data_IF_711226755206
#
_entry.id   IF_711226755206
#
_cell.length_a   1.000
_cell.length_b   1.000
_cell.length_c   1.000
_cell.angle_alpha   90.00
_cell.angle_beta   90.00
_cell.angle_gamma   90.00
#
_symmetry.space_group_name_H-M   'P 1'
#
loop_
_entity.id
_entity.type
_entity.pdbx_description
1 polymer ?
#
# COMPACT_ATOMS: atom_id res chain seq x y z
N UNK A 1 -27.39 29.78 7.69
CA UNK A 1 -26.56 28.46 6.80
C UNK A 1 -27.23 27.64 6.26
N UNK A 2 -27.34 27.42 4.74
CA UNK A 2 -28.44 25.90 4.21
C UNK A 2 -27.97 25.06 4.87
N UNK A 3 -28.47 24.15 5.25
CA UNK A 3 -28.36 22.88 5.79
C UNK A 3 -28.20 22.16 4.31
N UNK A 4 -26.67 21.37 4.09
CA UNK A 4 -26.26 20.75 2.97
C UNK A 4 -27.76 19.43 2.80
N UNK A 5 -27.83 19.32 1.37
CA UNK A 5 -28.74 18.68 0.77
C UNK A 5 -28.08 17.15 0.42
N UNK A 6 -29.44 16.25 0.61
CA UNK A 6 -29.14 14.70 1.00
C UNK A 6 -28.06 13.88 -0.05
N UNK A 7 -28.39 14.86 -1.49
CA UNK A 7 -27.08 14.34 -2.11
C UNK A 7 -25.57 14.65 -1.97
N UNK A 8 -25.68 15.87 -1.54
CA UNK A 8 -24.32 16.47 -1.09
C UNK A 8 -23.87 15.84 0.20
N UNK A 9 -24.67 15.50 1.32
CA UNK A 9 -24.61 14.55 2.38
C UNK A 9 -23.88 13.50 1.53
N UNK A 10 -24.77 12.75 0.97
CA UNK A 10 -23.90 11.28 0.47
C UNK A 10 -22.79 11.67 -0.33
N UNK A 11 -23.08 12.43 -1.15
CA UNK A 11 -20.86 12.83 -1.65
C UNK A 11 -19.91 12.70 -0.47
N UNK A 12 -20.45 13.35 0.33
CA UNK A 12 -19.49 13.72 1.64
C UNK A 12 -19.32 12.66 2.17
N UNK A 13 -20.24 11.56 2.39
CA UNK A 13 -20.38 10.11 3.06
C UNK A 13 -19.30 9.42 2.34
N UNK A 14 -19.44 9.26 0.98
CA UNK A 14 -18.60 8.95 0.25
C UNK A 14 -17.60 8.97 0.17
N UNK A 15 -16.86 10.03 -0.29
CA UNK A 15 -15.44 10.91 0.08
C UNK A 15 -14.72 10.73 1.65
N UNK A 16 -15.47 10.29 2.83
CA UNK A 16 -14.97 10.04 4.15
C UNK A 16 -14.73 8.32 3.86
N UNK A 17 -15.74 7.80 3.33
CA UNK A 17 -15.10 6.45 3.11
C UNK A 17 -13.89 5.85 2.49
N UNK A 18 -13.84 6.26 0.97
CA UNK A 18 -12.42 6.85 0.45
C UNK A 18 -11.26 6.92 0.94
N UNK A 19 -11.27 8.06 1.74
CA UNK A 19 -10.55 8.80 2.59
C UNK A 19 -9.97 7.95 3.88
N UNK A 20 -10.90 7.28 4.39
CA UNK A 20 -10.59 6.18 5.45
C UNK A 20 -10.58 4.53 4.94
N UNK A 21 -10.86 4.14 4.07
CA UNK A 21 -10.52 2.85 3.14
C UNK A 21 -9.04 2.71 2.42
N UNK A 22 -9.40 3.98 1.71
CA UNK A 22 -8.30 3.50 0.68
C UNK A 22 -7.29 4.95 1.23
N UNK A 23 -7.25 6.03 1.26
CA UNK A 23 -6.32 7.15 1.35
C UNK A 23 -5.16 6.62 2.88
N UNK A 24 -6.25 6.65 3.78
CA UNK A 24 -5.38 6.55 4.89
C UNK A 24 -4.30 5.11 4.93
N UNK A 25 -5.08 4.37 4.51
CA UNK A 25 -3.88 2.93 4.48
C UNK A 25 -2.91 3.00 3.21
N UNK A 26 -3.16 3.78 2.39
CA UNK A 26 -1.84 4.08 1.51
C UNK A 26 -0.86 4.95 1.81
N UNK A 27 -1.77 6.01 2.30
CA UNK A 27 -0.52 6.55 2.58
C UNK A 27 0.54 6.43 4.23
N UNK A 28 -0.56 5.77 4.57
CA UNK A 28 0.18 5.64 5.70
C UNK A 28 1.72 4.14 5.45
N UNK A 29 1.28 3.40 4.73
CA UNK A 29 2.21 3.15 3.99
C UNK A 29 3.37 3.56 3.26
N UNK A 30 3.12 4.54 2.36
CA UNK A 30 4.00 5.33 2.11
C UNK A 30 4.71 6.14 3.35
N UNK A 31 4.22 6.21 4.61
CA UNK A 31 5.40 6.70 5.33
C UNK A 31 6.15 6.05 6.37
N UNK A 32 5.66 4.50 6.10
CA UNK A 32 6.42 3.71 6.67
C UNK A 32 6.34 4.00 8.82
N UNK A 33 8.05 3.85 8.50
CA UNK A 33 7.85 4.04 10.25
C UNK A 33 7.74 5.58 10.36
N UNK A 34 7.47 6.46 11.25
CA UNK A 34 6.91 5.85 12.35
C UNK A 34 5.70 5.18 12.49
N UNK A 35 5.01 4.82 12.10
CA UNK A 35 3.70 4.22 12.10
C UNK A 35 3.52 2.65 12.54
N UNK A 36 3.20 2.33 13.14
CA UNK A 36 3.22 1.12 13.55
C UNK A 36 2.63 0.33 12.96
N UNK A 37 3.31 -1.08 12.19
CA UNK A 37 2.95 -2.37 11.39
C UNK A 37 1.84 -1.62 10.80
N UNK A 38 1.99 -0.46 9.52
CA UNK A 38 0.95 0.38 8.82
C UNK A 38 0.20 -0.90 7.36
N UNK A 39 1.03 -2.09 7.83
CA UNK A 39 0.37 -2.97 6.58
C UNK A 39 -0.69 -3.74 7.32
N UNK A 40 -0.97 -3.57 8.74
CA UNK A 40 -2.06 -4.43 9.48
C UNK A 40 -2.82 -4.21 8.86
N UNK A 41 -3.79 -5.55 9.04
CA UNK A 41 -5.48 -5.31 8.74
C UNK A 41 -6.57 -4.87 10.18
N UNK A 42 -5.74 -4.26 10.96
CA UNK A 42 -6.09 -3.46 12.22
C UNK A 42 -6.46 -2.12 11.80
N UNK A 43 -5.74 -1.05 11.04
CA UNK A 43 -5.89 -0.14 10.70
C UNK A 43 -6.74 -0.26 9.41
N UNK A 44 -7.15 -1.12 8.60
CA UNK A 44 -8.16 -1.51 7.60
C UNK A 44 -9.78 -1.64 8.02
N UNK A 45 -9.63 -2.43 9.73
CA UNK A 45 -11.22 -2.56 10.39
C UNK A 45 -11.13 -1.46 11.25
N UNK A 46 -10.29 -0.64 11.62
CA UNK A 46 -11.22 0.63 11.80
C UNK A 46 -11.39 1.85 11.30
N UNK A 47 -11.03 1.58 10.13
CA UNK A 47 -11.12 2.51 9.16
C UNK A 47 -12.45 2.06 8.57
N UNK A 48 -12.86 0.89 8.46
CA UNK A 48 -14.06 0.44 7.99
C UNK A 48 -15.34 0.56 9.02
N UNK A 49 -14.93 0.45 10.34
CA UNK A 49 -15.45 1.20 11.04
C UNK A 49 -16.39 2.39 11.08
N UNK A 50 -15.05 3.57 11.01
CA UNK A 50 -15.25 5.14 10.46
C UNK A 50 -16.26 5.38 9.23
N UNK A 51 -15.79 4.39 8.48
CA UNK A 51 -16.23 4.48 7.18
C UNK A 51 -17.95 4.00 7.00
N UNK A 52 -18.28 3.28 8.50
CA UNK A 52 -19.70 2.56 8.25
C UNK A 52 -20.75 3.83 8.72
N UNK A 53 -20.44 4.07 10.30
CA UNK A 53 -20.42 5.05 11.13
C UNK A 53 -21.15 6.17 10.29
N UNK A 54 -20.41 7.06 9.24
CA UNK A 54 -21.24 7.83 8.79
C UNK A 54 -23.09 7.74 8.16
N UNK A 55 -23.37 6.56 7.77
CA UNK A 55 -24.20 5.78 7.27
C UNK A 55 -25.20 5.33 8.28
N UNK A 56 -24.69 5.42 9.28
CA UNK A 56 -25.62 5.13 10.99
C UNK A 56 -26.44 6.24 10.82
N UNK A 57 -27.59 6.04 11.40
CA UNK A 57 -28.36 7.34 11.87
C UNK A 57 -27.99 7.75 13.58
N UNK A 58 -27.72 8.85 13.19
CA UNK A 58 -26.81 9.56 14.21
C UNK A 58 -27.79 9.21 15.71
N UNK A 59 -26.84 8.84 16.52
CA UNK A 59 -26.72 8.41 18.12
C UNK A 59 -25.71 7.42 18.82
N UNK A 60 -26.49 6.78 19.54
CA UNK A 60 -25.02 6.51 20.71
C UNK A 60 -24.40 5.10 19.55
N UNK A 61 -24.65 4.68 19.05
CA UNK A 61 -24.24 3.37 18.29
C UNK A 61 -23.50 3.98 17.32
N UNK A 62 -24.02 4.72 16.56
CA UNK A 62 -23.35 5.50 15.21
C UNK A 62 -22.12 5.91 15.85
N UNK A 63 -21.68 6.87 17.25
CA UNK A 63 -20.46 7.52 17.78
C UNK A 63 -19.57 6.12 18.26
N UNK A 64 -20.07 4.95 18.84
CA UNK A 64 -19.14 3.60 19.72
C UNK A 64 -18.89 2.87 18.07
N UNK A 65 -19.19 2.92 17.20
CA UNK A 65 -18.66 2.18 16.11
C UNK A 65 -17.78 3.29 15.29
N UNK A 66 -17.75 4.33 15.68
CA UNK A 66 -16.47 5.54 15.24
C UNK A 66 -15.25 5.37 16.53
N UNK A 67 -15.32 5.03 17.51
CA UNK A 67 -14.13 4.72 18.32
C UNK A 67 -13.69 4.34 17.73
N UNK A 68 -12.95 3.10 17.09
CA UNK A 68 -12.37 1.96 16.74
C UNK A 68 -11.19 3.26 15.58
N UNK A 69 -11.95 3.65 15.04
CA UNK A 69 -11.13 5.17 13.61
C UNK A 69 -10.57 6.08 15.27
N UNK A 70 -11.28 6.65 15.69
CA UNK A 70 -11.01 7.73 16.70
C UNK A 70 -9.54 7.48 17.33
N UNK A 71 -9.33 6.29 17.90
CA UNK A 71 -8.44 5.50 18.25
C UNK A 71 -7.55 5.05 17.47
N UNK A 72 -7.83 4.90 16.18
CA UNK A 72 -6.11 4.57 15.04
C UNK A 72 -5.83 6.28 14.81
N UNK A 73 -6.87 6.92 14.53
CA UNK A 73 -6.21 8.40 14.55
C UNK A 73 -5.52 9.24 15.94
N UNK A 74 -5.57 8.77 16.81
CA UNK A 74 -4.91 8.88 17.92
C UNK A 74 -3.40 8.30 17.84
N UNK A 75 -3.41 6.92 17.70
CA UNK A 75 -1.72 6.59 17.44
C UNK A 75 -1.34 7.09 15.90
N UNK A 76 -2.18 7.88 14.90
CA UNK A 76 -1.42 8.46 14.54
C UNK A 76 -0.67 9.82 14.42
N UNK A 77 -2.02 10.19 15.82
CA UNK A 77 -1.26 11.51 15.83
C UNK A 77 0.17 11.57 16.77
N UNK A 78 0.09 10.36 17.82
CA UNK A 78 1.61 10.12 18.33
C UNK A 78 2.50 9.81 17.18
N UNK A 79 2.70 9.03 16.04
CA UNK A 79 3.41 8.82 15.03
C UNK A 79 3.76 10.29 14.53
N UNK A 80 3.05 11.09 14.64
CA UNK A 80 3.18 12.65 13.74
C UNK A 80 3.57 13.30 14.79
N UNK A 81 3.74 13.03 16.26
CA UNK A 81 4.56 13.73 17.44
C UNK A 81 6.24 13.04 17.81
N UNK A 82 6.30 11.56 17.23
CA UNK A 82 7.36 11.47 17.13
C UNK A 82 8.23 11.91 15.71
N UNK A 83 7.51 12.04 14.79
CA UNK A 83 8.05 12.82 13.83
C UNK A 83 8.62 14.03 14.07
N UNK A 84 7.75 14.65 14.63
CA UNK A 84 7.57 16.32 15.02
C UNK A 84 9.24 16.36 16.45
N UNK A 85 9.08 15.43 16.85
CA UNK A 85 9.84 15.54 17.78
C UNK A 85 11.61 15.19 17.36
N UNK A 86 12.00 14.47 16.42
CA UNK A 86 12.95 13.58 15.83
C UNK A 86 13.45 14.47 14.68
N UNK A 87 12.52 14.59 13.92
CA UNK A 87 12.81 15.80 12.62
C UNK A 87 13.98 15.24 11.78
N UNK A 88 14.51 14.03 11.94
CA UNK A 88 14.99 13.17 11.08
C UNK A 88 14.71 13.04 9.82
N UNK A 89 13.33 13.73 8.78
CA UNK A 89 13.37 13.89 7.82
C UNK A 89 13.12 15.12 7.12
N UNK A 90 13.36 15.40 5.93
CA UNK A 90 13.59 16.83 5.18
C UNK A 90 12.09 16.87 4.96
N UNK A 91 10.99 16.35 4.79
CA UNK A 91 9.72 16.47 5.13
C UNK A 91 8.96 16.30 6.27
N UNK A 92 9.43 16.30 7.56
CA UNK A 92 9.24 16.16 8.71
C UNK A 92 8.10 17.46 8.81
N UNK A 93 7.57 18.52 8.47
CA UNK A 93 6.30 19.03 9.22
C UNK A 93 5.25 18.61 8.33
N UNK A 94 5.58 18.49 6.91
CA UNK A 94 3.90 17.64 6.47
C UNK A 94 4.07 16.37 6.82
N UNK A 95 4.84 15.23 7.23
CA UNK A 95 4.39 14.41 7.88
C UNK A 95 3.70 14.28 9.06
N UNK A 96 4.22 15.48 9.92
CA UNK A 96 3.86 15.29 11.23
C UNK A 96 2.25 15.85 11.63
N UNK A 97 2.29 17.03 10.86
CA UNK A 97 0.84 17.62 10.19
C UNK A 97 -0.19 16.65 9.76
N UNK A 98 0.63 15.96 8.49
CA UNK A 98 -0.63 14.85 8.15
C UNK A 98 -0.84 14.02 8.63
N UNK A 99 0.13 13.12 9.61
CA UNK A 99 -0.61 11.98 10.73
C UNK A 99 -1.04 12.68 11.50
N UNK A 100 -1.18 13.74 12.00
CA UNK A 100 -1.89 14.41 13.62
C UNK A 100 -3.15 14.68 13.15
N UNK A 101 -3.30 15.39 11.72
CA UNK A 101 -5.05 16.22 11.92
C UNK A 101 -6.31 15.17 11.48
N UNK A 102 -5.55 13.84 10.82
CA UNK A 102 -6.89 12.85 10.92
C UNK A 102 -7.31 12.91 12.57
N UNK A 103 -7.01 13.06 13.46
CA UNK A 103 -7.83 13.02 15.05
C UNK A 103 -8.78 14.48 15.17
N UNK A 104 -8.31 15.34 14.83
CA UNK A 104 -9.38 16.63 14.43
C UNK A 104 -10.70 15.96 14.29
N UNK A 105 -10.48 15.47 12.98
CA UNK A 105 -11.42 15.00 11.75
C UNK A 105 -11.82 13.66 12.55
N UNK A 106 -11.82 13.14 13.85
CA UNK A 106 -12.14 11.63 14.00
C UNK A 106 -12.92 12.57 15.29
N UNK A 107 -12.19 13.41 16.21
CA UNK A 107 -12.93 13.82 17.71
C UNK A 107 -14.23 15.00 16.98
N UNK A 108 -14.05 15.40 15.55
CA UNK A 108 -15.78 15.83 15.19
C UNK A 108 -16.70 15.04 14.23
N UNK A 109 -16.05 13.99 13.78
CA UNK A 109 -17.07 12.58 13.63
C UNK A 109 -17.68 11.84 14.89
N UNK A 110 -16.81 11.68 15.52
CA UNK A 110 -17.77 11.08 16.91
C UNK A 110 -18.54 11.78 17.51
N UNK A 111 -18.08 13.25 17.86
CA UNK A 111 -19.09 14.13 18.79
C UNK A 111 -20.40 14.30 17.21
N UNK A 112 -20.30 14.39 16.61
CA UNK A 112 -21.50 14.73 15.15
C UNK A 112 -22.19 12.90 15.26
N UNK A 113 -21.46 12.12 15.04
CA UNK A 113 -22.00 10.70 15.32
C UNK A 113 -22.87 10.51 16.59
N UNK A 114 -22.74 11.08 17.90
CA UNK A 114 -23.17 11.42 19.40
C UNK A 114 -24.26 12.41 18.94
N UNK A 115 -24.76 13.26 17.90
CA UNK A 115 -25.48 14.32 17.94
C UNK A 115 -24.92 15.46 18.86
N UNK A 116 -23.80 15.57 19.21
CA UNK A 116 -23.66 16.55 19.95
C UNK A 116 -22.76 17.30 19.60
N UNK A 117 -22.56 19.19 19.96
CA UNK A 117 -22.00 19.76 19.65
C UNK A 117 -20.34 19.90 20.01
N UNK A 118 -19.16 19.98 19.39
CA UNK A 118 -17.62 20.47 19.83
C UNK A 118 -17.10 22.01 19.56
N UNK A 119 -16.77 22.31 20.41
CA UNK A 119 -16.06 23.56 20.51
C UNK A 119 -17.26 24.59 19.98
N UNK A 120 -18.45 24.56 20.06
CA UNK A 120 -19.23 25.64 19.84
C UNK A 120 -20.33 25.10 18.06
N UNK A 121 -19.30 24.37 17.52
CA UNK A 121 -19.80 24.39 16.03
C UNK A 121 -20.86 22.51 16.43
N UNK A 122 -21.44 22.34 15.52
CA UNK A 122 -22.43 20.86 15.74
C UNK A 122 -23.10 20.81 13.90
N UNK A 123 -23.44 19.67 13.69
CA UNK A 123 -24.18 19.67 12.25
C UNK A 123 -23.29 19.27 11.46
N UNK A 124 -23.76 20.15 9.80
CA UNK A 124 -22.87 19.96 8.69
C UNK A 124 -21.47 20.01 9.23
N UNK A 125 -21.24 21.81 10.05
CA UNK A 125 -19.99 22.01 10.10
C UNK A 125 -19.14 20.71 10.46
N UNK A 126 -19.47 19.86 11.33
CA UNK A 126 -18.69 18.79 11.57
C UNK A 126 -18.62 17.69 10.92
N UNK A 127 -19.54 17.68 10.07
CA UNK A 127 -19.52 16.62 8.82
C UNK A 127 -18.44 16.83 7.61
N UNK A 128 -18.23 18.38 7.14
CA UNK A 128 -17.36 18.92 6.45
C UNK A 128 -16.18 18.53 7.23
N UNK A 129 -15.82 18.56 8.48
CA UNK A 129 -14.52 18.63 9.17
C UNK A 129 -13.74 17.57 8.65
N UNK A 130 -14.53 15.92 8.78
CA UNK A 130 -14.27 14.62 8.64
C UNK A 130 -13.31 14.77 7.39
N UNK A 131 -14.18 14.97 6.24
CA UNK A 131 -13.20 15.07 4.71
C UNK A 131 -11.92 16.05 4.99
N UNK A 132 -12.41 17.01 5.02
CA UNK A 132 -10.85 17.83 5.03
C UNK A 132 -9.39 17.97 6.07
N UNK A 133 -9.67 17.31 7.05
CA UNK A 133 -8.89 16.69 7.57
C UNK A 133 -8.26 15.35 6.77
N UNK A 134 -9.09 14.43 6.36
CA UNK A 134 -8.28 13.11 5.71
C UNK A 134 -7.80 13.93 4.61
N UNK A 135 -8.22 14.59 3.40
CA UNK A 135 -7.64 15.12 2.35
C UNK A 135 -6.86 16.63 2.53
N UNK A 136 -7.29 17.27 3.09
CA UNK A 136 -5.90 18.26 3.43
C UNK A 136 -5.51 18.76 4.75
N UNK A 137 -5.97 17.84 5.80
CA UNK A 137 -5.05 17.78 6.80
C UNK A 137 -4.19 16.74 6.13
N UNK A 138 -4.40 15.09 6.45
CA UNK A 138 -3.57 14.38 5.88
C UNK A 138 -3.18 13.97 4.54
N UNK A 139 -3.85 14.07 3.57
CA UNK A 139 -3.72 13.73 2.53
C UNK A 139 -2.51 14.69 1.51
N UNK A 140 -3.06 16.02 1.46
CA UNK A 140 -2.18 17.30 1.16
C UNK A 140 -0.75 17.55 1.41
N UNK A 141 -0.42 17.26 3.14
CA UNK A 141 0.59 17.45 3.78
C UNK A 141 1.76 16.30 3.55
N UNK A 142 1.15 15.25 3.55
CA UNK A 142 1.85 14.02 3.25
C UNK A 142 2.57 14.16 1.87
N UNK A 143 1.47 14.69 0.85
CA UNK A 143 2.09 14.54 -0.67
C UNK A 143 3.36 15.32 -0.13
N UNK A 144 2.86 16.70 -0.12
CA UNK A 144 3.81 17.75 0.36
C UNK A 144 5.40 17.29 0.94
N UNK A 145 4.88 16.52 2.05
CA UNK A 145 6.72 15.79 2.84
C UNK A 145 7.08 14.99 2.34
N UNK A 146 6.27 14.19 1.10
CA UNK A 146 7.15 12.72 0.63
C UNK A 146 7.86 13.13 -0.71
N UNK A 147 6.97 14.63 -0.98
CA UNK A 147 7.76 15.26 -2.47
C UNK A 147 9.26 16.15 -2.40
N UNK A 148 8.99 16.65 -0.70
CA UNK A 148 10.44 17.79 -0.74
C UNK A 148 11.56 17.67 -1.48
N UNK A 149 12.44 16.54 -1.93
CA UNK A 149 13.48 16.40 -2.48
C UNK A 149 13.69 16.43 -3.83
N UNK A 150 12.20 16.79 -4.68
CA UNK A 150 11.80 16.81 -5.77
C UNK A 150 12.16 18.51 -6.36
N UNK A 151 12.99 19.45 -5.33
CA UNK A 151 13.41 20.26 -5.75
C UNK A 151 13.33 21.80 -5.05
N UNK A 152 13.40 22.75 -5.49
CA UNK A 152 13.08 24.35 -4.35
C UNK A 152 11.87 24.09 -4.43
N UNK A 153 10.48 24.33 -5.48
CA UNK A 153 9.37 24.36 -5.18
C UNK A 153 8.89 23.36 -4.51
N UNK A 154 9.28 22.31 -4.20
CA UNK A 154 8.94 20.83 -2.98
C UNK A 154 9.17 21.42 -2.16
N UNK A 155 10.31 21.97 -1.56
CA UNK A 155 11.02 22.37 -0.40
C UNK A 155 9.98 23.19 0.18
N UNK A 156 10.08 24.31 -0.46
CA UNK A 156 8.94 25.29 -0.36
C UNK A 156 7.63 24.98 0.36
N UNK A 157 7.22 23.78 -0.48
CA UNK A 157 5.59 23.67 -0.23
C UNK A 157 5.68 22.51 1.33
N UNK A 158 6.88 21.84 1.46
CA UNK A 158 6.92 21.03 2.73
C UNK A 158 6.86 21.72 4.12
N UNK A 159 6.81 22.77 3.63
CA UNK A 159 6.44 23.86 5.04
C UNK A 159 4.90 24.86 4.48
N UNK A 160 4.66 25.08 3.53
CA UNK A 160 3.76 26.25 3.23
C UNK A 160 2.36 25.43 3.14
N UNK A 161 2.32 23.90 2.85
CA UNK A 161 1.08 23.55 2.98
C UNK A 161 0.25 22.72 4.09
N UNK A 162 1.61 22.29 5.06
CA UNK A 162 1.24 22.19 6.62
C UNK A 162 1.05 23.13 7.41
N UNK A 163 1.76 24.35 6.92
CA UNK A 163 1.21 25.53 7.82
C UNK A 163 0.02 26.29 7.05
N UNK A 164 -0.05 26.31 5.57
CA UNK A 164 -1.31 26.60 5.48
C UNK A 164 -2.86 25.77 5.76
N UNK A 165 -2.68 24.55 6.12
CA UNK A 165 -3.55 23.72 6.71
C UNK A 165 -4.03 23.52 8.11
N UNK A 166 -2.74 23.93 8.76
CA UNK A 166 -2.78 24.58 10.32
C UNK A 166 -3.68 26.02 10.52
N UNK A 167 -3.44 27.03 9.73
CA UNK A 167 -3.76 28.45 9.68
C UNK A 167 -5.50 28.70 8.93
N UNK A 168 -6.16 27.30 8.35
CA UNK A 168 -6.97 27.77 8.13
C UNK A 168 -7.93 27.22 9.27
N UNK A 169 -7.26 25.76 9.85
CA UNK A 169 -7.97 25.28 10.69
C UNK A 169 -8.30 26.34 12.30
N UNK A 170 -6.79 27.22 12.19
CA UNK A 170 -7.24 28.09 13.25
C UNK A 170 -8.10 29.43 12.89
N UNK A 171 -8.16 29.95 11.40
CA UNK A 171 -8.67 30.88 10.58
C UNK A 171 -10.37 30.59 11.43
N UNK A 172 -10.93 29.29 10.65
CA UNK A 172 -12.00 28.87 11.63
C UNK A 172 -12.76 29.49 13.12
N UNK A 173 -11.38 29.69 13.87
CA UNK A 173 -12.36 29.78 14.93
C UNK A 173 -11.38 31.97 15.35
N UNK A 174 -11.07 31.95 14.22
CA UNK A 174 -10.32 33.93 14.54
C UNK A 174 -11.28 34.98 13.44
N UNK A 175 -11.36 34.12 12.26
CA UNK A 175 -12.71 34.91 11.61
C UNK A 175 -11.80 34.71 9.67
N UNK A 176 -13.12 35.22 8.91
CA UNK A 176 -12.96 34.76 7.54
C UNK A 176 -11.97 35.42 7.22
N UNK A 177 -11.14 36.28 7.11
CA UNK A 177 -9.91 36.60 6.68
C UNK A 177 -8.31 36.12 6.76
N UNK A 178 -8.87 35.49 8.39
CA UNK A 178 -7.39 34.46 8.54
C UNK A 178 -7.48 33.11 7.95
N UNK A 179 -8.90 32.71 7.83
CA UNK A 179 -9.27 31.55 6.83
C UNK A 179 -8.75 31.92 5.47
N UNK A 180 -8.93 33.15 4.63
CA UNK A 180 -8.34 33.74 3.45
C UNK A 180 -6.63 34.05 3.12
N UNK A 181 -6.15 33.99 4.19
CA UNK A 181 -4.54 34.02 4.41
C UNK A 181 -4.00 32.52 4.07
N UNK A 182 -4.72 31.38 5.28
CA UNK A 182 -4.57 30.19 5.41
C UNK A 182 -5.22 29.36 3.62
N UNK A 183 -6.20 30.32 3.05
CA UNK A 183 -6.09 29.49 1.72
C UNK A 183 -5.38 29.69 0.58
N UNK A 184 -4.54 31.37 1.11
CA UNK A 184 -3.51 31.80 0.15
C UNK A 184 -2.37 30.86 0.38
N UNK A 185 -1.50 30.61 1.39
CA UNK A 185 -0.51 29.94 1.63
C UNK A 185 -0.60 28.61 1.46
N UNK A 186 -2.45 28.03 1.89
CA UNK A 186 -2.16 26.51 1.05
C UNK A 186 -2.01 26.43 -0.05
N UNK A 187 -2.34 27.04 -1.14
CA UNK A 187 -2.60 27.36 -2.58
C UNK A 187 -1.55 27.59 -2.98
N UNK A 188 -0.64 28.22 -2.43
CA UNK A 188 0.62 28.20 -3.15
C UNK A 188 1.70 27.53 -2.62
N UNK A 189 1.49 26.54 -1.84
CA UNK A 189 2.05 25.39 -1.41
C UNK A 189 1.83 23.94 -2.49
N UNK A 190 0.16 24.24 -2.38
CA UNK A 190 -0.02 22.74 -3.09
C UNK A 190 0.37 23.26 -4.89
N UNK A 191 0.09 24.43 -4.82
CA UNK A 191 0.79 24.95 -6.39
C UNK A 191 2.27 24.43 -6.52
N UNK A 192 2.98 24.92 -5.68
CA UNK A 192 4.54 24.29 -5.45
C UNK A 192 4.88 22.72 -5.77
N UNK A 193 3.78 22.03 -4.78
CA UNK A 193 3.58 20.61 -5.40
C UNK A 193 3.57 19.88 -6.60
N UNK A 194 1.89 20.64 -7.59
CA UNK A 194 2.07 20.08 -8.31
C UNK A 194 3.02 20.54 -9.81
N UNK A 195 3.59 21.79 -9.46
CA UNK A 195 4.34 22.40 -10.84
C UNK A 195 6.19 21.44 -10.44
N UNK A 196 6.70 21.29 -8.90
CA UNK A 196 7.44 19.64 -9.03
C UNK A 196 7.28 18.80 -9.56
N UNK A 197 5.44 18.18 -9.49
CA UNK A 197 5.36 17.11 -9.76
C UNK A 197 5.28 16.90 -10.97
N UNK A 198 4.72 17.88 -11.78
CA UNK A 198 4.83 17.62 -13.31
C UNK A 198 5.97 17.95 -14.21
N UNK A 199 7.46 18.72 -13.57
CA UNK A 199 8.75 19.39 -13.94
C UNK A 199 9.33 17.70 -13.67
N UNK A 200 8.97 16.59 -12.72
CA UNK A 200 9.81 15.38 -12.02
C UNK A 200 8.65 14.31 -12.91
N UNK A 201 7.78 14.58 -13.80
CA UNK A 201 6.89 12.83 -13.95
C UNK A 201 7.94 12.01 -14.19
N UNK A 202 7.34 10.74 -13.49
CA UNK A 202 8.94 9.53 -14.21
C UNK A 202 7.90 8.88 -15.18
N UNK A 203 9.15 7.84 -15.64
CA UNK A 203 8.75 7.06 -16.46
C UNK A 203 7.63 6.05 -16.41
N UNK A 204 7.10 5.15 -17.30
CA UNK A 204 5.57 4.64 -16.88
C UNK A 204 4.02 4.92 -17.18
N UNK A 205 3.62 4.86 -17.95
CA UNK A 205 2.16 4.65 -18.38
C UNK A 205 1.36 5.07 -16.94
N UNK A 206 1.05 4.14 -16.30
CA UNK A 206 -0.01 4.08 -15.28
C UNK A 206 0.66 5.57 -14.11
N UNK A 207 1.66 5.59 -13.32
CA UNK A 207 2.21 6.87 -12.43
C UNK A 207 2.32 8.20 -13.00
N UNK A 208 2.34 8.23 -13.84
CA UNK A 208 2.90 9.39 -15.11
C UNK A 208 1.05 10.25 -14.90
N UNK A 209 0.34 9.12 -15.34
CA UNK A 209 -0.86 9.77 -15.85
C UNK A 209 -1.60 10.15 -14.26
N UNK A 210 -1.74 9.60 -13.71
CA UNK A 210 -2.25 9.61 -12.18
C UNK A 210 -1.63 10.77 -11.60
N UNK A 211 0.14 10.83 -11.48
CA UNK A 211 0.35 12.25 -11.29
C UNK A 211 0.25 13.28 -11.43
N UNK A 212 -0.16 13.49 -13.10
CA UNK A 212 -0.26 14.39 -13.98
C UNK A 212 -1.20 15.10 -13.82
N UNK A 213 -2.48 13.83 -13.71
CA UNK A 213 -4.12 14.50 -13.24
C UNK A 213 -3.89 14.99 -12.07
N UNK A 214 -2.87 14.19 -11.05
CA UNK A 214 -3.11 14.69 -9.26
C UNK A 214 -3.12 16.24 -9.63
N UNK A 215 -1.47 16.75 -10.16
CA UNK A 215 -1.22 17.69 -10.30
C UNK A 215 -1.77 18.91 -10.86
N UNK A 216 -2.71 18.32 -12.27
CA UNK A 216 -3.38 19.69 -12.80
C UNK A 216 -4.88 19.73 -11.99
N UNK A 217 -5.16 18.78 -11.41
CA UNK A 217 -6.69 18.53 -10.34
C UNK A 217 -6.59 19.75 -9.70
N UNK A 218 -5.29 19.49 -8.60
CA UNK A 218 -4.63 20.34 -7.43
C UNK A 218 -4.75 22.18 -8.27
N UNK A 219 -4.45 22.56 -9.25
CA UNK A 219 -4.16 23.52 -9.85
C UNK A 219 -5.48 24.14 -9.89
N UNK A 220 -6.60 23.75 -10.42
CA UNK A 220 -7.78 23.94 -11.11
C UNK A 220 -8.65 23.92 -9.54
N UNK A 221 -8.41 23.27 -9.13
CA UNK A 221 -9.69 23.60 -7.72
C UNK A 221 -9.30 24.44 -6.89
N UNK A 222 -8.18 24.35 -6.18
CA UNK A 222 -7.72 25.71 -5.50
C UNK A 222 -7.92 27.23 -5.53
N UNK A 223 -8.70 27.22 -7.11
CA UNK A 223 -8.79 28.55 -7.47
C UNK A 223 -10.64 28.53 -6.97
N UNK A 224 -11.19 27.74 -7.26
CA UNK A 224 -12.87 27.44 -6.53
C UNK A 224 -12.44 27.92 -4.79
N UNK A 225 -11.47 27.28 -4.09
CA UNK A 225 -11.24 27.31 -2.69
C UNK A 225 -11.09 28.78 -2.53
N UNK A 226 -10.22 29.72 -3.35
CA UNK A 226 -9.23 30.82 -3.11
C UNK A 226 -10.98 31.82 -3.44
N UNK A 227 -11.69 31.65 -4.53
CA UNK A 227 -12.94 32.32 -4.99
C UNK A 227 -13.63 32.24 -3.75
N UNK A 228 -13.84 30.88 -3.00
CA UNK A 228 -15.03 30.82 -1.78
C UNK A 228 -14.36 32.07 -0.77
N UNK A 229 -13.04 31.64 -0.42
CA UNK A 229 -12.42 32.12 0.89
C UNK A 229 -12.75 33.69 0.31
N UNK A 230 -12.20 34.28 -0.36
CA UNK A 230 -12.43 35.86 -0.42
C UNK A 230 -13.53 36.38 -0.57
N UNK A 231 -14.64 35.48 -1.41
CA UNK A 231 -15.90 35.65 -0.85
C UNK A 231 -16.18 35.78 0.06
N UNK A 232 -15.96 34.70 1.25
CA UNK A 232 -16.60 34.94 2.99
C UNK A 232 -15.80 36.35 3.06
N UNK A 233 -14.72 36.52 2.76
CA UNK A 233 -13.69 37.54 3.82
C UNK A 233 -14.49 38.78 3.24
N UNK A 234 -14.89 38.93 2.15
CA UNK A 234 -15.19 40.13 1.57
C UNK A 234 -16.81 40.36 0.99
N UNK A 235 -17.80 39.69 0.77
CA UNK A 235 -19.21 39.63 0.85
C UNK A 235 -19.44 39.61 -0.58
N UNK A 236 -18.01 39.10 -1.50
CA UNK A 236 -18.13 38.90 -3.03
C UNK A 236 -18.57 38.24 -3.40
N UNK A 237 -19.96 38.22 -4.68
CA UNK A 237 -20.40 36.55 -5.09
C UNK A 237 -19.72 34.91 -5.18
N UNK A 238 -19.90 34.47 -4.06
CA UNK A 238 -18.84 33.01 -4.42
C UNK A 238 -19.95 31.92 -4.21
N UNK A 239 -19.45 30.39 -4.75
CA UNK A 239 -20.04 29.34 -4.66
C UNK A 239 -20.96 28.79 -3.43
N UNK A 240 -21.56 28.43 -3.36
CA UNK A 240 -22.58 27.81 -2.10
C UNK A 240 -21.50 26.43 -1.74
N UNK A 241 -21.89 26.12 0.05
CA UNK A 241 -20.53 25.44 0.50
C UNK A 241 -21.56 23.57 -0.29
N UNK A 242 -22.46 23.45 -0.64
CA UNK A 242 -22.53 22.37 -1.06
C UNK A 242 -21.65 22.37 -2.72
N UNK A 243 -22.23 23.27 -3.42
CA UNK A 243 -21.36 23.08 -4.77
C UNK A 243 -19.27 23.23 -4.74
N UNK A 244 -19.32 23.85 -3.18
CA UNK A 244 -17.96 23.42 -3.40
C UNK A 244 -17.42 21.88 -2.72
N UNK A 245 -18.40 21.84 -2.07
CA UNK A 245 -18.52 19.84 -1.43
C UNK A 245 -18.22 19.00 -2.84
N UNK A 246 -19.09 19.33 -3.92
CA UNK A 246 -19.22 18.59 -5.01
C UNK A 246 -18.14 18.81 -6.20
N UNK A 247 -17.28 19.88 -6.22
CA UNK A 247 -16.54 20.62 -7.16
C UNK A 247 -15.17 20.29 -6.85
N UNK A 248 -14.95 21.63 -5.76
CA UNK A 248 -13.63 21.60 -4.94
C UNK A 248 -13.22 20.60 -4.11
N UNK A 249 -14.22 20.24 -3.40
CA UNK A 249 -13.93 18.82 -2.35
C UNK A 249 -13.86 17.39 -3.16
N UNK A 250 -14.88 16.92 -4.25
CA UNK A 250 -14.45 15.57 -4.67
C UNK A 250 -13.30 16.27 -5.52
N UNK A 251 -12.99 16.89 -6.17
CA UNK A 251 -11.38 16.98 -7.14
C UNK A 251 -10.20 16.91 -5.98
N UNK A 252 -10.42 17.56 -4.91
CA UNK A 252 -9.26 17.48 -4.05
C UNK A 252 -9.17 16.34 -3.57
N UNK A 253 -10.70 15.27 -3.42
CA UNK A 253 -10.29 14.00 -2.41
C UNK A 253 -9.82 12.77 -3.87
N UNK A 254 -10.26 13.02 -4.93
CA UNK A 254 -10.04 11.75 -6.06
C UNK A 254 -9.25 12.06 -6.64
N UNK A 255 -9.14 13.53 -7.50
CA UNK A 255 -8.09 13.63 -8.53
C UNK A 255 -7.05 13.89 -8.26
N UNK A 256 -6.92 14.75 -7.11
CA UNK A 256 -5.67 15.29 -6.08
C UNK A 256 -5.14 14.06 -5.05
N UNK A 257 -5.61 13.90 -4.35
CA UNK A 257 -5.26 13.45 -3.43
C UNK A 257 -4.67 11.85 -3.16
N UNK A 258 -6.12 11.24 -3.71
CA UNK A 258 -6.12 9.71 -4.18
C UNK A 258 -5.11 9.29 -5.32
N UNK A 259 -5.44 9.86 -6.77
CA UNK A 259 -4.67 9.90 -7.99
C UNK A 259 -3.21 10.15 -7.32
N UNK A 260 -2.44 11.52 -6.57
CA UNK A 260 -1.27 11.36 -6.72
C UNK A 260 -0.97 9.94 -5.62
N UNK A 261 -1.43 9.95 -4.34
CA UNK A 261 -0.56 8.70 -3.51
C UNK A 261 -0.62 7.33 -4.46
N UNK A 262 -1.73 6.86 -5.24
CA UNK A 262 -1.42 5.64 -5.86
C UNK A 262 -0.45 5.76 -6.68
N UNK A 263 -0.33 6.86 -7.43
CA UNK A 263 1.00 7.14 -8.47
C UNK A 263 2.07 6.84 -7.58
N UNK A 264 2.42 7.79 -6.63
CA UNK A 264 3.62 7.58 -5.62
C UNK A 264 3.66 6.17 -5.05
N UNK A 265 2.69 5.21 -4.51
CA UNK A 265 2.70 3.80 -4.66
C UNK A 265 3.03 3.06 -5.45
N UNK A 266 2.71 3.50 -6.85
CA UNK A 266 3.03 2.69 -7.82
C UNK A 266 4.51 2.68 -8.62
N UNK A 267 5.19 4.17 -7.77
CA UNK A 267 6.31 4.26 -8.20
C UNK A 267 7.57 3.73 -7.48
N UNK A 268 7.68 3.80 -6.03
CA UNK A 268 7.73 3.04 -4.86
C UNK A 268 8.49 1.43 -4.97
N UNK A 269 9.70 1.20 -5.31
CA UNK A 269 10.70 -0.06 -6.10
C UNK A 269 9.90 -1.18 -4.29
N UNK A 270 8.94 -2.15 -4.18
CA UNK A 270 8.69 -3.40 -3.46
C UNK A 270 10.36 -3.21 -2.31
N UNK A 271 10.36 -3.09 -1.39
CA UNK A 271 11.33 -2.88 -0.30
C UNK A 271 12.36 -4.18 -1.23
N UNK A 272 13.57 -3.69 -1.27
CA UNK A 272 14.35 -4.62 -2.01
C UNK A 272 15.36 -5.70 -0.92
N UNK A 273 15.78 -6.64 -1.22
CA UNK A 273 16.66 -7.39 -0.08
C UNK A 273 16.52 -8.69 0.37
N UNK A 274 16.66 -10.04 0.60
CA UNK A 274 16.21 -10.99 1.20
C UNK A 274 15.82 -10.78 2.18
N UNK A 275 14.82 -11.52 2.88
CA UNK A 275 14.39 -11.37 4.57
C UNK A 275 14.80 -12.37 5.37
N UNK A 276 15.42 -12.92 5.32
CA UNK A 276 16.47 -14.04 5.93
C UNK A 276 17.86 -13.99 5.61
N UNK A 277 19.11 -14.33 6.75
CA UNK A 277 20.30 -14.36 6.36
C UNK A 277 21.35 -15.57 5.91
N UNK A 278 20.42 -16.22 5.48
CA UNK A 278 21.12 -17.87 5.47
C UNK A 278 21.12 -17.91 3.57
N UNK A 279 21.50 -16.73 3.04
CA UNK A 279 20.87 -16.97 1.79
C UNK A 279 22.04 -18.26 1.20
N UNK A 280 21.18 -19.29 0.10
CA UNK A 280 21.77 -20.38 -0.81
C UNK A 280 21.73 -21.75 0.45
N UNK A 281 21.40 -21.80 1.72
CA UNK A 281 22.06 -22.77 2.39
C UNK A 281 20.82 -23.84 2.26
N UNK A 282 19.79 -23.81 1.24
CA UNK A 282 18.91 -25.35 0.38
C UNK A 282 20.28 -25.96 -0.34
N UNK A 283 21.29 -25.45 -0.83
CA UNK A 283 22.44 -25.96 -1.46
C UNK A 283 23.01 -27.25 -0.32
N UNK A 284 23.62 -26.58 0.96
CA UNK A 284 23.38 -27.36 2.13
C UNK A 284 23.14 -28.70 2.65
N UNK A 285 23.88 -29.81 3.16
CA UNK A 285 22.97 -31.16 3.63
C UNK A 285 22.66 -30.27 5.12
N UNK A 286 22.66 -29.46 5.62
CA UNK A 286 21.55 -29.39 6.41
C UNK A 286 21.27 -28.16 6.67
N UNK A 287 19.87 -27.77 6.87
CA UNK A 287 19.07 -26.90 6.92
C UNK A 287 19.08 -25.83 8.03
N UNK A 288 19.40 -24.51 8.27
CA UNK A 288 19.48 -23.88 8.78
C UNK A 288 18.68 -23.65 10.25
N UNK A 289 19.31 -23.77 11.53
CA UNK A 289 18.24 -23.99 12.99
C UNK A 289 17.52 -22.67 13.20
N UNK A 290 16.29 -22.40 13.35
CA UNK A 290 15.36 -21.49 14.16
C UNK A 290 13.92 -21.02 12.52
N UNK A 291 14.00 -22.15 11.84
CA UNK A 291 13.20 -22.30 10.76
C UNK A 291 12.29 -23.21 10.90
N UNK A 292 11.22 -23.52 10.18
CA UNK A 292 10.59 -25.25 9.38
C UNK A 292 11.39 -25.10 8.34
N UNK A 293 11.21 -26.80 8.69
CA UNK A 293 11.88 -27.41 7.47
C UNK A 293 10.86 -28.26 6.40
N UNK A 294 11.42 -28.12 5.55
CA UNK A 294 10.51 -29.67 4.30
C UNK A 294 11.67 -29.95 3.94
N UNK A 295 12.02 -31.49 3.39
CA UNK A 295 12.71 -31.52 2.50
C UNK A 295 12.03 -33.07 2.09
N UNK A 296 11.45 -32.72 0.62
CA UNK A 296 10.35 -34.08 -0.07
C UNK A 296 10.96 -34.32 -1.54
N UNK A 297 11.21 -35.51 -1.47
CA UNK A 297 11.21 -36.48 -2.81
C UNK A 297 10.71 -36.96 -3.50
N UNK A 298 10.28 -36.89 -4.51
CA UNK A 298 9.15 -37.13 -5.75
C UNK A 298 9.69 -38.38 -6.50
N UNK A 299 9.72 -39.64 -7.31
CA UNK A 299 9.95 -39.93 -8.25
C UNK A 299 9.17 -39.32 -9.50
N UNK A 300 10.47 -39.16 -10.23
CA UNK A 300 9.82 -39.04 -11.77
C UNK A 300 9.40 -39.50 -12.90
N UNK A 301 10.38 -40.04 -13.18
CA UNK A 301 10.80 -41.43 -14.19
C UNK A 301 11.99 -42.42 -13.80
N UNK A 302 11.61 -43.42 -14.31
CA UNK A 302 12.80 -44.55 -14.38
C UNK A 302 13.39 -45.00 -15.19
N UNK A 303 14.51 -45.33 -15.51
CA UNK A 303 14.94 -45.51 -16.93
C UNK A 303 15.85 -43.77 -17.53
N UNK A 304 15.85 -43.19 -17.21
CA UNK A 304 16.12 -41.80 -17.28
C UNK A 304 17.68 -41.53 -17.49
N UNK A 305 17.73 -40.80 -18.97
CA UNK A 305 19.09 -40.23 -18.83
C UNK A 305 19.71 -38.86 -18.48
N UNK A 306 20.79 -38.50 -18.63
CA UNK A 306 21.00 -37.11 -18.84
C UNK A 306 20.43 -36.26 -19.55
N UNK A 307 19.99 -36.22 -21.06
CA UNK A 307 19.43 -35.92 -21.81
C UNK A 307 17.98 -35.20 -21.34
N UNK A 308 16.96 -36.60 -20.31
CA UNK A 308 16.10 -36.46 -19.95
C UNK A 308 16.33 -35.75 -18.19
N UNK A 309 17.24 -35.69 -17.87
CA UNK A 309 17.96 -34.74 -16.39
C UNK A 309 17.66 -33.28 -17.53
N UNK A 310 18.30 -32.57 -18.23
CA UNK A 310 18.30 -31.78 -19.18
C UNK A 310 16.98 -31.27 -19.15
N UNK A 311 16.11 -31.99 -20.33
CA UNK A 311 14.94 -31.81 -20.78
C UNK A 311 13.84 -31.13 -19.44
N UNK A 312 13.72 -32.02 -18.38
CA UNK A 312 13.13 -31.94 -17.10
C UNK A 312 13.72 -30.56 -16.41
N UNK A 313 14.76 -30.38 -16.25
CA UNK A 313 15.65 -28.93 -15.90
C UNK A 313 15.10 -28.11 -16.80
N UNK A 314 15.34 -27.69 -18.18
CA UNK A 314 14.71 -26.81 -18.72
C UNK A 314 12.81 -26.80 -18.65
N UNK A 315 12.16 -27.69 -18.41
CA UNK A 315 10.56 -27.35 -17.93
C UNK A 315 11.05 -26.28 -16.46
N UNK A 316 11.53 -26.52 -15.83
CA UNK A 316 11.80 -26.29 -14.50
C UNK A 316 12.20 -24.69 -14.07
N UNK A 317 13.20 -24.34 -14.88
CA UNK A 317 13.67 -23.27 -14.94
C UNK A 317 13.41 -22.18 -16.15
N UNK A 318 12.45 -22.88 -17.00
CA UNK A 318 11.15 -22.01 -18.08
C UNK A 318 9.88 -21.46 -16.90
N UNK A 319 9.94 -21.99 -16.04
CA UNK A 319 8.45 -21.57 -15.30
C UNK A 319 7.70 -22.50 -15.31
N UNK A 320 7.93 -23.46 -16.33
CA UNK A 320 6.83 -24.34 -17.59
C UNK A 320 6.00 -25.40 -15.91
N UNK A 321 6.64 -25.79 -15.44
CA UNK A 321 6.74 -26.97 -14.71
C UNK A 321 5.65 -26.22 -13.47
N UNK A 322 6.12 -24.81 -12.66
CA UNK A 322 4.70 -24.28 -12.61
C UNK A 322 3.71 -23.58 -13.26
N UNK A 323 3.69 -22.95 -14.22
CA UNK A 323 2.44 -22.83 -15.03
C UNK A 323 1.39 -23.96 -15.25
N UNK A 324 2.04 -24.71 -15.23
CA UNK A 324 1.37 -26.55 -15.45
C UNK A 324 0.50 -26.79 -14.49
N UNK A 325 1.44 -26.45 -12.94
CA UNK A 325 1.08 -26.50 -11.39
C UNK A 325 0.06 -25.47 -11.27
N UNK A 326 -0.87 -24.29 -12.82
CA UNK A 326 -1.60 -23.46 -11.91
C UNK A 326 -1.13 -22.91 -11.29
N UNK A 327 0.27 -22.46 -10.97
CA UNK A 327 1.05 -20.92 -10.33
C UNK A 327 1.56 -20.37 -11.26
N UNK A 328 0.85 -18.75 -10.95
CA UNK A 328 1.11 -17.68 -12.26
C UNK A 328 2.78 -17.47 -11.62
N UNK A 329 3.56 -17.18 -12.71
CA UNK A 329 4.92 -16.58 -12.13
C UNK A 329 4.95 -15.36 -13.61
N UNK A 330 5.09 -14.29 -12.30
CA UNK A 330 5.63 -13.10 -13.50
C UNK A 330 6.65 -12.70 -13.05
N UNK A 331 8.04 -13.33 -14.04
CA UNK A 331 9.03 -12.64 -13.95
C UNK A 331 9.68 -13.33 -15.20
N UNK A 332 11.26 -12.70 -15.39
CA UNK A 332 12.12 -13.90 -16.32
C UNK A 332 12.22 -14.84 -16.04
N UNK A 333 13.03 -16.19 -17.47
CA UNK A 333 12.85 -17.35 -16.87
C UNK A 333 14.65 -17.49 -15.86
N UNK A 334 14.43 -18.47 -14.70
CA UNK A 334 15.35 -18.75 -14.26
C UNK A 334 16.63 -18.02 -14.09
N UNK A 335 17.47 -16.97 -13.45
CA UNK A 335 18.75 -16.96 -13.68
C UNK A 335 18.89 -15.92 -12.22
N UNK A 336 20.28 -15.72 -11.74
CA UNK A 336 20.61 -16.16 -10.19
C UNK A 336 20.43 -14.35 -10.22
N UNK A 337 19.65 -13.88 -8.85
CA UNK A 337 19.26 -12.48 -8.94
C UNK A 337 18.36 -12.16 -9.72
N UNK A 338 17.67 -12.99 -10.12
CA UNK A 338 16.11 -12.42 -10.91
C UNK A 338 15.21 -12.50 -10.10
N UNK A 339 14.40 -11.20 -10.33
CA UNK A 339 13.06 -10.99 -9.40
C UNK A 339 12.06 -11.74 -10.11
N UNK A 340 11.24 -12.69 -9.28
CA UNK A 340 10.12 -13.06 -9.41
C UNK A 340 8.94 -12.82 -8.56
N UNK A 341 7.35 -12.67 -9.23
CA UNK A 341 6.50 -12.63 -8.40
C UNK A 341 5.58 -14.31 -8.55
N UNK A 342 5.79 -14.93 -7.50
CA UNK A 342 4.63 -16.07 -7.25
C UNK A 342 3.19 -16.26 -6.57
N UNK A 343 2.55 -16.57 -8.02
CA UNK A 343 0.98 -16.12 -7.41
C UNK A 343 0.33 -17.44 -7.56
N UNK A 344 -0.16 -17.84 -6.42
CA UNK A 344 -0.93 -19.30 -5.99
C UNK A 344 -2.31 -19.07 -6.20
N UNK A 345 -3.71 -19.44 -6.01
CA UNK A 345 -4.95 -19.00 -6.05
C UNK A 345 -5.75 -18.16 -6.96
N UNK A 346 -6.83 -18.25 -7.21
CA UNK A 346 -7.71 -17.63 -8.43
C UNK A 346 -8.39 -16.23 -7.84
N UNK A 347 -8.38 -15.62 -9.03
CA UNK A 347 -8.97 -14.65 -9.13
C UNK A 347 -8.43 -13.22 -8.56
N UNK A 348 -9.15 -12.52 -7.48
CA UNK A 348 -8.86 -11.28 -6.58
C UNK A 348 -8.36 -12.04 -5.17
N UNK A 349 -8.59 -13.26 -5.01
CA UNK A 349 -7.77 -13.97 -3.93
C UNK A 349 -6.53 -14.49 -4.13
N UNK A 350 -5.97 -14.29 -5.31
CA UNK A 350 -4.64 -14.46 -5.56
C UNK A 350 -3.84 -14.34 -4.69
N UNK A 351 -2.89 -14.93 -3.80
CA UNK A 351 -1.80 -14.45 -3.28
C UNK A 351 -0.46 -14.08 -3.99
N UNK A 352 0.09 -13.24 -3.73
CA UNK A 352 1.49 -12.58 -4.46
C UNK A 352 2.30 -12.45 -3.80
N UNK A 353 3.40 -13.20 -3.99
CA UNK A 353 4.71 -13.36 -3.27
C UNK A 353 5.78 -13.47 -4.11
N UNK A 354 6.87 -12.03 -3.47
CA UNK A 354 7.56 -12.01 -4.57
C UNK A 354 9.02 -12.44 -3.71
N UNK A 355 9.91 -12.64 -4.90
CA UNK A 355 10.59 -13.27 -4.53
C UNK A 355 12.34 -12.71 -5.61
N UNK A 356 13.83 -13.44 -4.99
CA UNK A 356 14.59 -13.36 -5.61
C UNK A 356 15.29 -14.82 -6.28
N UNK A 357 15.97 -14.82 -7.21
CA UNK A 357 16.50 -16.18 -7.67
C UNK A 357 18.08 -16.13 -7.01
N UNK A 358 17.98 -16.69 -5.68
CA UNK A 358 19.52 -17.16 -5.48
C UNK A 358 20.40 -17.60 -5.41
N UNK A 359 20.11 -19.16 -6.39
CA UNK A 359 20.90 -19.66 -6.70
C UNK A 359 20.47 -20.62 -8.30
N UNK A 360 20.72 -20.72 -9.17
CA UNK A 360 20.56 -21.59 -10.23
C UNK A 360 21.88 -22.74 -10.41
N UNK A 361 21.38 -24.57 -10.46
CA UNK A 361 22.07 -25.34 -10.75
C UNK A 361 21.99 -25.60 -11.87
N UNK A 362 23.39 -26.46 -12.70
CA UNK A 362 23.60 -27.25 -14.18
C UNK A 362 24.04 -28.30 -13.98
N UNK A 363 24.14 -29.32 -13.08
CA UNK A 363 25.35 -30.29 -13.39
C UNK A 363 24.65 -31.48 -14.05
N UNK A 364 25.71 -32.04 -14.38
CA UNK A 364 25.21 -33.57 -14.75
C UNK A 364 24.33 -34.51 -13.93
N UNK A 365 24.64 -33.99 -12.35
CA UNK A 365 23.45 -34.96 -11.31
C UNK A 365 22.04 -34.63 -11.08
N UNK A 366 22.32 -32.38 -11.08
CA UNK A 366 21.01 -31.70 -10.93
C UNK A 366 21.20 -31.00 -11.57
N UNK A 367 19.52 -30.04 -12.13
CA UNK A 367 19.18 -28.80 -12.71
C UNK A 367 18.00 -28.88 -11.60
N UNK A 368 18.60 -27.62 -11.04
CA UNK A 368 17.13 -27.11 -10.21
C UNK A 368 18.00 -25.37 -9.55
N UNK A 369 17.39 -24.60 -9.29
CA UNK A 369 17.45 -23.57 -8.49
C UNK A 369 16.88 -23.14 -7.13
N UNK A 370 16.90 -21.99 -6.55
CA UNK A 370 16.05 -21.94 -5.41
C UNK A 370 16.02 -20.39 -5.61
N UNK A 371 14.59 -20.03 -4.84
CA UNK A 371 14.63 -18.84 -4.24
C UNK A 371 14.39 -18.43 -3.36
N UNK A 372 14.55 -17.10 -2.80
CA UNK A 372 14.64 -16.35 -1.76
C UNK A 372 12.82 -15.90 -1.61
N UNK A 373 12.88 -15.56 -0.41
CA UNK A 373 11.70 -14.32 -0.37
C UNK A 373 11.80 -13.27 -0.03
N UNK A 374 11.54 -12.28 -0.64
CA UNK A 374 11.16 -10.68 -0.54
C UNK A 374 10.16 -9.94 0.46
N UNK A 375 10.67 -9.03 0.67
CA UNK A 375 9.82 -8.04 1.82
C UNK A 375 7.83 -7.72 0.72
N UNK A 376 6.91 -8.57 1.70
CA UNK A 376 5.45 -8.48 0.88
C UNK A 376 5.33 -10.37 1.20
N UNK A 377 6.08 -11.32 1.15
CA UNK A 377 5.95 -12.60 1.43
C UNK A 377 5.39 -12.59 2.72
N UNK A 378 4.38 -13.98 2.77
CA UNK A 378 3.81 -14.52 3.76
C UNK A 378 5.00 -15.09 4.98
N UNK A 379 5.93 -15.46 4.21
CA UNK A 379 7.17 -15.98 4.72
C UNK A 379 7.91 -15.60 4.75
N UNK A 380 9.86 -15.52 5.66
CA UNK A 380 10.99 -15.50 5.49
C UNK A 380 11.60 -16.58 5.75
N UNK A 381 12.46 -16.97 4.49
CA UNK A 381 13.45 -18.30 3.76
C UNK A 381 13.80 -18.56 2.70
N UNK A 382 13.74 -19.66 2.21
CA UNK A 382 14.21 -19.62 0.61
C UNK A 382 13.64 -21.37 0.54
N UNK A 383 13.44 -21.52 -0.67
CA UNK A 383 12.95 -23.00 -1.19
C UNK A 383 13.38 -22.87 -2.52
N UNK A 384 13.99 -24.15 -2.53
CA UNK A 384 15.01 -24.82 -3.89
C UNK A 384 13.66 -26.07 -4.67
N UNK A 385 13.93 -26.03 -5.38
CA UNK A 385 13.35 -27.09 -6.91
C UNK A 385 14.41 -27.46 -7.58
N UNK A 386 14.99 -28.73 -7.23
CA UNK A 386 16.03 -29.61 -7.83
C UNK A 386 15.11 -30.68 -8.82
N UNK A 387 15.56 -30.94 -10.08
CA UNK A 387 15.29 -32.37 -10.77
C UNK A 387 16.87 -33.00 -10.60
N UNK A 388 16.82 -34.45 -9.99
CA UNK A 388 18.04 -34.81 -9.60
C UNK A 388 18.18 -36.56 -10.46
N UNK A 389 19.28 -36.99 -10.80
CA UNK A 389 19.17 -38.19 -11.49
C UNK A 389 20.28 -38.81 -10.61
N UNK A 390 19.53 -39.90 -10.22
CA UNK A 390 20.13 -40.81 -8.88
C UNK A 390 19.76 -42.50 -9.59
N UNK A 391 20.55 -43.32 -9.75
CA UNK A 391 20.62 -44.77 -10.06
C UNK A 391 19.79 -45.07 -11.52
N UNK A 392 19.70 -44.01 -12.35
CA UNK A 392 18.63 -44.22 -13.48
C UNK A 392 17.38 -43.89 -13.42
N UNK A 393 17.15 -43.20 -12.36
CA UNK A 393 15.83 -42.71 -11.42
C UNK A 393 15.52 -41.14 -12.02
N UNK A 394 15.07 -40.47 -12.36
CA UNK A 394 15.06 -38.86 -11.88
C UNK A 394 13.44 -38.88 -10.64
N UNK A 395 14.38 -37.86 -10.00
CA UNK A 395 13.30 -37.23 -8.96
C UNK A 395 13.28 -36.08 -9.03
N UNK A 396 11.78 -35.31 -8.34
CA UNK A 396 11.93 -34.07 -7.80
C UNK A 396 12.22 -34.17 -6.44
N UNK A 397 13.16 -32.62 -6.33
CA UNK A 397 13.37 -32.22 -4.98
C UNK A 397 12.93 -31.03 -4.07
N UNK A 398 12.25 -30.94 -3.21
CA UNK A 398 11.71 -29.35 -2.58
C UNK A 398 12.34 -29.36 -1.17
N UNK A 399 12.97 -28.34 -1.28
CA UNK A 399 13.93 -28.27 0.13
C UNK A 399 13.66 -27.01 0.62
N UNK A 400 12.91 -26.22 1.65
CA UNK A 400 12.46 -25.53 2.09
C UNK A 400 12.79 -25.22 3.56
N UNK A 401 13.44 -24.21 4.13
CA UNK A 401 13.51 -23.77 5.86
C UNK A 401 12.56 -21.91 5.56
N UNK A 402 12.06 -22.10 6.35
CA UNK A 402 11.16 -20.94 6.14
C UNK A 402 10.22 -20.65 7.71
N UNK A 403 10.28 -19.16 7.92
CA UNK A 403 9.28 -18.54 9.28
C UNK A 403 8.20 -18.12 8.32
N UNK A 404 7.20 -17.63 9.40
CA UNK A 404 5.94 -16.94 8.87
C UNK A 404 6.44 -15.32 9.21
N UNK A 405 6.40 -14.72 8.32
CA UNK A 405 6.82 -13.10 8.04
C UNK A 405 4.94 -12.21 8.54
N UNK A 406 4.27 -12.74 8.25
CA UNK A 406 3.26 -11.84 8.70
C UNK A 406 2.85 -12.55 10.12
N UNK A 407 2.38 -11.84 10.76
CA UNK A 407 1.68 -11.93 12.27
C UNK A 407 0.09 -12.67 12.34
N UNK A 408 -0.55 -12.66 11.41
CA UNK A 408 -1.68 -13.60 10.82
C UNK A 408 -1.27 -15.13 10.92
N UNK A 409 -0.34 -15.88 9.31
CA UNK A 409 0.17 -16.46 9.65
C UNK A 409 0.82 -17.70 10.73
N UNK A 410 1.28 -16.69 11.39
CA UNK A 410 1.88 -17.11 12.77
C UNK A 410 0.55 -18.13 13.63
N UNK A 411 -0.57 -17.29 13.65
CA UNK A 411 -1.52 -18.32 14.47
C UNK A 411 -2.32 -19.58 13.31
N UNK A 412 -1.85 -19.48 12.32
CA UNK A 412 -2.18 -20.85 10.97
C UNK A 412 -1.28 -21.42 11.42
N UNK A 413 0.00 -21.64 12.01
CA UNK A 413 1.42 -22.21 11.65
C UNK A 413 1.03 -23.99 11.01
N UNK A 414 0.41 -24.63 12.58
CA UNK A 414 -0.25 -25.88 12.09
C UNK A 414 -0.19 -26.25 10.51
N UNK A 415 -0.99 -25.55 10.33
CA UNK A 415 -1.60 -25.50 8.59
C UNK A 415 -0.88 -25.38 7.57
N UNK A 416 0.41 -24.24 7.42
CA UNK A 416 0.92 -23.89 6.86
C UNK A 416 2.12 -24.81 6.48
N UNK A 417 2.60 -25.62 6.77
CA UNK A 417 3.69 -26.90 6.99
C UNK A 417 2.48 -28.06 5.84
N UNK A 418 1.44 -28.04 6.15
CA UNK A 418 0.63 -29.44 5.44
C UNK A 418 0.61 -28.18 4.47
N UNK A 419 0.04 -27.06 3.75
CA UNK A 419 0.09 -26.32 2.64
C UNK A 419 1.00 -26.43 1.81
N UNK A 420 2.18 -26.12 2.46
CA UNK A 420 3.98 -26.23 1.31
C UNK A 420 4.05 -27.67 1.32
N UNK A 421 3.42 -28.96 2.06
CA UNK A 421 3.43 -30.03 1.48
C UNK A 421 2.61 -30.25 0.25
N UNK A 422 1.53 -29.81 0.55
CA UNK A 422 0.21 -29.99 -0.40
C UNK A 422 1.18 -29.24 -1.73
N UNK A 423 1.72 -27.98 -1.83
CA UNK A 423 2.15 -27.42 -3.06
C UNK A 423 3.42 -28.05 -3.62
N UNK A 424 4.12 -29.02 -2.98
CA UNK A 424 5.39 -29.49 -3.36
C UNK A 424 4.86 -30.47 -3.91
N UNK A 425 3.86 -31.52 -3.36
CA UNK A 425 3.23 -32.76 -4.20
C UNK A 425 2.25 -32.30 -5.79
N UNK A 426 1.87 -30.80 -5.24
CA UNK A 426 1.35 -30.22 -7.00
C UNK A 426 2.00 -30.05 -8.10
N UNK A 427 3.18 -29.63 -7.60
CA UNK A 427 4.46 -29.11 -8.45
C UNK A 427 5.32 -30.17 -8.77
N UNK A 428 5.33 -31.56 -7.75
CA UNK A 428 5.70 -32.91 -8.23
C UNK A 428 4.91 -33.73 -9.69
N UNK A 429 3.59 -33.55 -9.43
CA UNK A 429 2.37 -33.83 -9.96
C UNK A 429 2.87 -33.65 -11.30
N UNK A 430 2.87 -31.78 -11.64
CA UNK A 430 2.73 -31.25 -12.93
C UNK A 430 4.31 -31.68 -13.87
N UNK A 431 5.54 -31.60 -13.07
CA UNK A 431 6.77 -32.07 -13.62
C UNK A 431 7.11 -33.23 -14.38
N UNK A 432 5.87 -34.82 -13.10
CA UNK A 432 5.52 -35.94 -13.89
C UNK A 432 4.90 -36.07 -15.27
N UNK A 433 4.49 -35.12 -15.37
CA UNK A 433 3.37 -34.58 -16.84
C UNK A 433 4.03 -34.65 -18.14
N UNK A 434 5.40 -33.75 -18.05
CA UNK A 434 6.19 -33.05 -18.80
C UNK A 434 6.29 -34.69 -19.59
N UNK A 435 6.37 -34.13 -21.19
CA UNK A 435 6.30 -34.72 -22.19
C UNK A 435 8.30 -35.34 -21.76
N UNK A 436 8.33 -36.78 -22.31
CA UNK A 436 9.53 -37.18 -22.63
C UNK A 436 9.84 -36.20 -23.75
N UNK A 437 11.39 -36.23 -23.82
CA UNK A 437 12.10 -36.09 -25.00
C UNK A 437 11.85 -37.04 -25.73
N UNK A 438 11.54 -36.80 -27.42
CA UNK A 438 10.78 -37.16 -28.52
C UNK A 438 12.73 -37.91 -28.41
N UNK A 439 12.27 -39.36 -28.48
CA UNK A 439 13.84 -40.21 -28.89
C UNK A 439 13.78 -39.74 -30.58
N UNK A 440 14.76 -38.86 -31.41
CA UNK A 440 15.07 -38.18 -31.92
C UNK A 440 15.57 -39.99 -32.94
N UNK A 441 14.74 -40.33 -33.83
CA UNK A 441 15.21 -41.53 -34.59
C UNK A 441 17.08 -41.48 -35.25
N UNK A 442 17.76 -41.98 -34.59
CA UNK A 442 18.91 -42.16 -34.84
C UNK A 442 19.06 -42.04 -36.30
#
# INVERSE_FOLDING_TARGET
MTRLDPATVATVHACVGVGMLVVVPVGIRLVGRPVPRPASAWWLGAAACGAASVWLPVGGWAAVVAVPWLVACALLALAGLGVLVRRDRPGWPGLAVGLATPLVGALALVAERAGWGLLGYSGDYLTLTVPHMLFAGFGACLIAGLGVEDGRAARWAGWTVPVGVLLVLVGYFVGDAAELVGALVLTAGLYGVALATLGALPPGRAPRRLLAVGAVTVLASMVLALWWALGEATGLPHPGIGLMAATHGVANALGFVLATLVGLRLLRPRATGLTYAEVGATRDADLPAGYRHLDARFPVRDGATTEDLAAYGEDLLSWTAHRRAGVRIDGEPVAEGGLVTSGIGVGPLRLSEPCEIVWVERSAARVGFAYGTLPGHLFAGEEAFVVELDDGTLWFRVRVFSRPAQGWVRVVGPVAGVAQRAYAGMLARSVRRAPAPSAVAR
#
